data_IF_245461251351
#
_entry.id   IF_245461251351
#
_cell.length_a   1.000
_cell.length_b   1.000
_cell.length_c   1.000
_cell.angle_alpha   90.00
_cell.angle_beta   90.00
_cell.angle_gamma   90.00
#
_symmetry.space_group_name_H-M   'P 1'
#
loop_
_entity.id
_entity.type
_entity.pdbx_description
1 polymer ?
#
# COMPACT_ATOMS: atom_id res chain seq x y z
N UNK A 1 6.95 21.00 27.27
CA UNK A 1 6.77 19.51 26.85
C UNK A 1 5.98 19.62 25.23
N UNK A 2 7.02 19.74 24.62
CA UNK A 2 6.59 19.50 23.03
C UNK A 2 5.97 18.40 22.21
N UNK A 3 4.91 18.29 22.33
CA UNK A 3 4.23 17.05 21.93
C UNK A 3 4.72 16.96 20.87
N UNK A 4 5.02 15.82 19.94
CA UNK A 4 4.89 15.29 18.46
C UNK A 4 3.92 15.58 18.07
N UNK A 5 3.73 16.06 16.56
CA UNK A 5 2.53 16.35 15.71
C UNK A 5 1.75 14.69 15.43
N UNK A 6 2.99 13.47 15.51
CA UNK A 6 1.92 12.59 14.96
C UNK A 6 1.41 12.17 16.39
N UNK A 7 1.75 12.53 17.65
CA UNK A 7 0.80 11.98 18.59
C UNK A 7 -0.53 12.75 18.80
N UNK A 8 -0.46 14.11 18.09
CA UNK A 8 -1.54 14.98 18.51
C UNK A 8 -2.04 14.21 17.24
N UNK A 9 -2.18 13.47 16.32
CA UNK A 9 -2.74 13.13 15.09
C UNK A 9 -3.48 11.67 15.24
N UNK A 10 -2.88 10.50 16.38
CA UNK A 10 -3.12 9.78 17.30
C UNK A 10 -4.03 10.05 18.03
N UNK A 11 -3.89 10.81 18.94
CA UNK A 11 -5.05 11.33 19.70
C UNK A 11 -6.64 12.22 19.11
N UNK A 12 -6.22 12.47 18.57
CA UNK A 12 -7.17 12.61 17.59
C UNK A 12 -7.94 12.36 17.17
N UNK A 13 -6.99 11.14 16.14
CA UNK A 13 -7.69 9.93 15.84
C UNK A 13 -8.60 9.00 16.34
N UNK A 14 -8.37 8.43 17.84
CA UNK A 14 -8.75 7.64 18.69
C UNK A 14 -10.38 9.11 19.35
N UNK A 15 -10.12 10.28 19.66
CA UNK A 15 -11.37 11.06 19.82
C UNK A 15 -12.35 10.29 18.85
N UNK A 16 -12.13 10.92 17.37
CA UNK A 16 -12.96 10.19 16.19
C UNK A 16 -13.72 8.82 16.29
N UNK A 17 -12.80 7.83 16.73
CA UNK A 17 -12.89 7.02 17.00
C UNK A 17 -14.52 6.35 17.79
N UNK A 18 -14.38 7.37 19.02
CA UNK A 18 -15.65 7.32 19.48
C UNK A 18 -17.35 7.75 18.89
N UNK A 19 -16.66 8.32 17.95
CA UNK A 19 -17.96 8.71 17.34
C UNK A 19 -19.20 7.87 16.08
N UNK A 20 -20.04 8.15 16.38
CA UNK A 20 -20.95 7.11 15.01
C UNK A 20 -20.83 7.75 13.49
N UNK A 21 -20.78 6.11 12.89
CA UNK A 21 -20.07 6.59 11.34
C UNK A 21 -20.25 7.80 10.46
N UNK A 22 -21.68 7.96 10.55
CA UNK A 22 -21.91 9.62 9.90
C UNK A 22 -20.74 10.39 10.34
N UNK A 23 -20.62 10.49 11.59
CA UNK A 23 -19.98 11.91 12.14
C UNK A 23 -18.51 11.54 11.84
N UNK A 24 -17.70 10.12 11.62
CA UNK A 24 -16.60 10.31 11.13
C UNK A 24 -16.64 10.67 9.79
N UNK A 25 -17.29 9.87 8.90
CA UNK A 25 -17.35 10.29 7.53
C UNK A 25 -17.86 11.94 7.31
N UNK A 26 -18.29 12.65 8.00
CA UNK A 26 -18.93 14.10 7.85
C UNK A 26 -16.99 15.11 7.83
N UNK A 27 -16.31 14.51 9.18
CA UNK A 27 -15.15 14.84 9.68
C UNK A 27 -13.80 14.37 8.75
N UNK A 28 -13.89 13.39 8.77
CA UNK A 28 -12.97 12.60 7.78
C UNK A 28 -12.64 12.98 5.84
N UNK A 29 -13.27 13.98 5.93
CA UNK A 29 -13.80 14.26 4.26
C UNK A 29 -12.41 14.39 3.68
N UNK A 30 -11.67 13.95 3.13
CA UNK A 30 -10.60 14.43 2.07
C UNK A 30 -10.84 15.35 0.87
N UNK A 31 -10.20 16.18 1.41
CA UNK A 31 -10.09 17.65 0.47
C UNK A 31 -8.69 17.94 0.01
N UNK A 32 -8.67 19.07 -0.97
CA UNK A 32 -6.97 19.74 -1.44
C UNK A 32 -6.15 19.59 -0.22
N UNK A 33 -7.44 20.57 0.69
CA UNK A 33 -6.64 21.27 2.03
C UNK A 33 -6.35 20.86 3.05
N UNK A 34 -6.69 19.45 3.47
CA UNK A 34 -6.49 18.62 4.39
C UNK A 34 -6.14 17.23 4.25
N UNK A 35 -5.80 17.10 3.16
CA UNK A 35 -5.31 15.66 2.58
C UNK A 35 -4.28 14.93 3.68
N UNK A 36 -3.20 15.30 3.79
CA UNK A 36 -1.97 14.83 4.58
C UNK A 36 -3.42 14.01 5.88
N UNK A 37 -3.85 15.23 6.79
CA UNK A 37 -4.37 15.26 8.33
C UNK A 37 -5.40 14.23 7.84
N UNK A 38 -6.51 14.32 6.90
CA UNK A 38 -7.83 13.39 6.49
C UNK A 38 -7.09 11.94 6.27
N UNK A 39 -6.76 12.46 5.73
CA UNK A 39 -5.66 10.70 4.73
C UNK A 39 -5.42 10.08 6.36
N UNK A 40 -4.28 10.67 7.26
CA UNK A 40 -3.79 10.13 8.03
C UNK A 40 -4.65 9.37 8.97
N UNK A 41 -5.91 9.98 9.42
CA UNK A 41 -7.07 9.97 10.50
C UNK A 41 -7.46 8.99 10.13
N UNK A 42 -7.79 8.94 8.75
CA UNK A 42 -9.02 7.90 7.50
C UNK A 42 -8.05 6.34 7.98
N UNK A 43 -6.56 6.35 7.20
CA UNK A 43 -6.03 5.10 7.03
C UNK A 43 -5.64 4.49 8.91
N UNK A 44 -5.44 5.30 10.14
CA UNK A 44 -5.00 5.48 10.93
C UNK A 44 -6.42 4.41 11.62
N UNK A 45 -7.54 4.69 11.73
CA UNK A 45 -9.17 4.05 11.91
C UNK A 45 -9.11 3.19 11.13
N UNK A 46 -8.84 2.55 9.81
CA UNK A 46 -9.10 1.71 9.02
C UNK A 46 -7.85 0.71 9.38
N UNK A 47 -6.44 1.22 9.72
CA UNK A 47 -5.86 0.01 10.37
C UNK A 47 -6.06 -0.35 11.60
N UNK A 48 -6.76 0.15 12.42
CA UNK A 48 -7.64 -0.13 14.29
C UNK A 48 -8.66 -1.11 13.89
N UNK A 49 -9.23 -1.43 12.29
CA UNK A 49 -10.19 -1.82 12.41
C UNK A 49 -11.99 -1.28 12.73
N UNK A 50 -11.97 0.16 12.81
CA UNK A 50 -13.17 0.82 13.05
C UNK A 50 -13.35 1.12 11.67
N UNK A 51 -13.16 1.29 10.93
CA UNK A 51 -13.35 1.50 9.31
C UNK A 51 -12.88 0.60 8.27
N UNK A 52 -13.83 -0.04 7.30
CA UNK A 52 -13.60 -1.18 6.82
C UNK A 52 -12.18 -0.97 5.38
N UNK A 53 -11.54 -2.09 5.37
CA UNK A 53 -10.32 -1.57 4.34
C UNK A 53 -10.70 -0.87 3.17
N UNK A 54 -11.79 -1.20 2.37
CA UNK A 54 -12.57 -0.86 1.60
C UNK A 54 -12.28 1.12 1.19
N UNK A 55 -13.14 1.28 2.22
CA UNK A 55 -12.89 2.72 2.70
C UNK A 55 -11.58 3.51 1.94
N UNK A 56 -10.08 2.90 1.51
CA UNK A 56 -8.76 3.54 1.27
C UNK A 56 -9.45 3.76 -0.37
N UNK A 57 -10.15 2.99 -1.15
CA UNK A 57 -10.56 3.22 -2.45
C UNK A 57 -10.74 4.48 -2.61
N UNK A 58 -11.22 5.32 -1.53
CA UNK A 58 -11.93 6.53 -1.72
C UNK A 58 -10.58 7.54 -1.25
N UNK A 59 -9.41 6.94 -0.69
CA UNK A 59 -7.78 8.00 -0.16
C UNK A 59 -7.67 7.89 -1.84
N UNK A 60 -7.29 6.87 -2.13
CA UNK A 60 -6.40 6.38 -3.58
C UNK A 60 -6.71 7.54 -4.93
N UNK A 61 -8.00 7.27 -4.39
CA UNK A 61 -8.41 8.52 -5.78
C UNK A 61 -8.07 10.01 -5.80
N UNK A 62 -8.09 9.95 -4.63
CA UNK A 62 -8.24 11.91 -4.25
C UNK A 62 -6.78 11.88 -3.72
N UNK A 63 -5.78 10.77 -3.65
CA UNK A 63 -4.53 11.09 -3.66
C UNK A 63 -3.55 11.09 -5.07
N UNK A 64 -4.17 9.89 -5.77
CA UNK A 64 -3.54 9.99 -7.19
C UNK A 64 -3.06 11.32 -7.87
N UNK A 65 -3.74 12.55 -7.72
CA UNK A 65 -3.78 13.48 -8.07
C UNK A 65 -2.63 14.68 -7.28
N UNK A 66 -2.48 14.12 -5.96
CA UNK A 66 -1.88 14.96 -4.96
C UNK A 66 0.17 14.93 -5.25
N UNK A 67 0.56 15.99 -5.15
CA UNK A 67 2.23 15.88 -5.52
C UNK A 67 2.77 15.34 -4.38
N UNK A 68 2.45 14.95 -3.23
CA UNK A 68 3.41 14.25 -1.84
C UNK A 68 2.84 13.11 -1.79
N UNK A 69 2.86 12.23 -3.24
CA UNK A 69 2.36 10.94 -2.41
C UNK A 69 3.42 10.14 -1.97
N UNK A 70 4.77 10.15 -2.09
CA UNK A 70 5.85 9.70 -0.98
C UNK A 70 5.43 9.59 0.30
N UNK A 71 4.30 10.39 0.84
CA UNK A 71 4.58 10.60 2.13
C UNK A 71 3.29 9.44 2.35
N UNK A 72 2.43 9.76 1.59
CA UNK A 72 1.05 9.11 1.95
C UNK A 72 1.05 7.40 1.86
N UNK A 73 2.33 7.54 0.66
CA UNK A 73 2.48 6.04 1.03
C UNK A 73 3.38 5.39 1.98
N UNK A 74 3.91 6.12 2.88
CA UNK A 74 4.84 5.73 4.28
C UNK A 74 3.32 5.67 4.63
N UNK A 75 2.76 6.51 4.84
CA UNK A 75 1.50 6.34 5.87
C UNK A 75 0.58 5.12 5.42
N UNK A 76 0.36 4.94 4.79
CA UNK A 76 -0.30 3.82 3.71
C UNK A 76 0.17 2.23 3.97
N UNK A 77 1.64 2.06 4.07
CA UNK A 77 2.36 1.04 4.35
C UNK A 77 2.28 0.93 6.05
N UNK A 78 2.32 1.83 6.52
CA UNK A 78 2.53 1.25 8.05
C UNK A 78 0.89 1.08 8.50
N UNK A 79 0.02 1.94 7.67
CA UNK A 79 -1.74 1.62 7.86
C UNK A 79 -1.72 -0.67 7.66
N UNK A 80 -1.33 -0.70 6.25
CA UNK A 80 -0.96 -1.83 6.08
C UNK A 80 -0.62 -2.79 7.19
N UNK A 81 0.33 -2.68 7.25
CA UNK A 81 1.34 -3.53 8.59
C UNK A 81 0.46 -3.76 9.83
N UNK A 82 -0.20 -2.35 10.27
CA UNK A 82 -1.29 -2.14 11.41
C UNK A 82 -2.18 -3.04 11.13
N UNK A 83 -3.23 -2.98 9.73
CA UNK A 83 -4.18 -3.89 9.71
C UNK A 83 -4.56 -5.20 9.90
N UNK A 84 -2.50 -5.74 9.60
CA UNK A 84 -2.48 -7.03 9.90
C UNK A 84 -2.25 -7.15 11.22
N UNK A 85 -1.53 -6.57 12.31
CA UNK A 85 -1.43 -7.26 13.49
C UNK A 85 -2.73 -6.74 14.42
N UNK A 86 -3.48 -5.95 14.56
CA UNK A 86 -4.86 -5.55 15.22
C UNK A 86 -5.54 -6.69 14.83
N UNK A 87 -5.96 -7.62 13.74
CA UNK A 87 -6.65 -8.20 13.06
C UNK A 87 -8.35 -7.96 13.78
N UNK A 88 -8.83 -7.16 13.00
CA UNK A 88 -10.21 -7.02 13.47
C UNK A 88 -10.96 -7.80 12.07
N UNK A 89 -12.56 -7.71 12.26
CA UNK A 89 -13.21 -8.47 11.15
C UNK A 89 -13.20 -7.80 9.93
N UNK A 90 -12.99 -5.99 9.98
CA UNK A 90 -12.52 -5.52 9.15
C UNK A 90 -11.57 -5.06 8.24
N UNK A 91 -10.99 -5.82 8.99
CA UNK A 91 -8.99 -5.85 8.24
C UNK A 91 -8.57 -7.67 8.53
N UNK A 92 -9.93 -7.93 8.42
CA UNK A 92 -9.35 -9.71 8.91
C UNK A 92 -8.43 -10.22 6.81
N UNK A 93 -7.95 -11.51 6.95
CA UNK A 93 -6.86 -11.84 6.07
C UNK A 93 -7.88 -11.78 4.79
N UNK A 94 -9.23 -11.93 5.38
CA UNK A 94 -10.36 -12.37 3.73
C UNK A 94 -10.44 -10.82 3.17
N UNK A 95 -10.50 -9.91 3.91
CA UNK A 95 -10.65 -8.40 3.72
C UNK A 95 -10.01 -8.04 3.32
N UNK A 96 -8.86 -8.27 3.27
CA UNK A 96 -7.01 -7.73 2.80
C UNK A 96 -6.75 -8.55 1.29
N UNK A 97 -7.12 -9.67 1.15
CA UNK A 97 -7.41 -10.44 0.27
C UNK A 97 -8.21 -9.96 -0.55
N UNK A 98 -9.51 -9.61 -0.44
CA UNK A 98 -10.26 -8.75 -1.35
C UNK A 98 -10.16 -7.41 -2.13
N UNK A 99 -9.85 -6.59 -1.18
CA UNK A 99 -9.01 -5.59 -0.96
C UNK A 99 -7.84 -5.69 -2.12
N UNK A 100 -7.19 -6.45 -1.67
CA UNK A 100 -5.64 -6.63 -2.45
C UNK A 100 -6.37 -6.98 -4.36
N UNK A 101 -7.39 -7.57 -4.81
CA UNK A 101 -7.71 -8.17 -5.92
C UNK A 101 -8.53 -7.04 -6.47
N UNK A 102 -9.10 -6.78 -5.77
CA UNK A 102 -9.79 -5.57 -6.02
C UNK A 102 -8.71 -4.16 -6.62
N UNK A 103 -7.20 -3.93 -5.88
CA UNK A 103 -6.44 -2.92 -6.18
C UNK A 103 -6.05 -3.65 -7.23
N UNK A 104 -5.55 -4.89 -7.81
CA UNK A 104 -5.20 -5.43 -9.03
C UNK A 104 -6.27 -5.44 -10.34
N UNK A 105 -7.40 -5.28 -10.01
CA UNK A 105 -8.28 -4.87 -11.44
C UNK A 105 -8.42 -3.21 -11.59
N UNK A 106 -8.21 -2.55 -9.94
CA UNK A 106 -8.24 -1.29 -10.67
C UNK A 106 -7.17 -0.65 -11.43
N UNK A 107 -6.20 -1.22 -11.01
CA UNK A 107 -4.67 -1.05 -12.04
C UNK A 107 -4.60 -1.26 -12.89
N UNK A 108 -5.17 -2.66 -13.24
CA UNK A 108 -5.33 -3.13 -14.67
C UNK A 108 -6.40 -2.01 -16.05
N UNK A 109 -7.36 -1.40 -14.71
CA UNK A 109 -8.55 -0.74 -15.86
C UNK A 109 -7.81 0.58 -16.21
N UNK A 110 -7.15 0.70 -15.18
CA UNK A 110 -6.17 2.41 -15.14
C UNK A 110 -5.48 2.42 -16.69
N UNK A 111 -4.43 0.99 -16.96
CA UNK A 111 -3.44 1.11 -17.60
C UNK A 111 -3.88 0.88 -19.04
N UNK A 112 -5.16 0.09 -19.12
CA UNK A 112 -5.82 -0.27 -20.65
C UNK A 112 -6.91 0.86 -20.93
N UNK A 113 -6.53 2.23 -19.66
CA UNK A 113 -7.44 3.16 -20.33
C UNK A 113 -9.17 2.73 -20.24
N UNK A 114 -9.91 2.11 -19.29
CA UNK A 114 -11.27 1.65 -19.23
C UNK A 114 -11.38 3.14 -18.19
N UNK A 115 -10.51 3.47 -17.35
CA UNK A 115 -11.09 4.40 -16.21
C UNK A 115 -10.41 5.93 -16.74
N UNK A 116 -11.46 7.38 -16.87
CA UNK A 116 -10.97 8.35 -17.02
C UNK A 116 -10.41 9.33 -16.59
N UNK A 117 -8.95 9.23 -16.73
CA UNK A 117 -8.10 9.96 -15.36
C UNK A 117 -8.12 11.94 -15.86
N UNK A 118 -9.08 12.38 -14.86
CA UNK A 118 -8.92 13.72 -14.84
C UNK A 118 -7.33 14.62 -14.68
N UNK A 119 -6.07 15.05 -15.14
CA UNK A 119 -5.21 15.51 -15.46
C UNK A 119 -4.30 15.46 -14.52
N UNK A 120 -4.07 13.36 -14.31
CA UNK A 120 -3.14 13.08 -14.09
C UNK A 120 -2.39 12.45 -15.17
N UNK A 121 -0.76 12.12 -15.15
CA UNK A 121 -0.15 12.03 -15.77
C UNK A 121 -0.58 10.03 -15.93
N UNK A 122 -0.56 9.32 -16.80
CA UNK A 122 -0.88 7.98 -16.42
C UNK A 122 0.24 6.90 -16.05
N UNK A 123 1.21 7.24 -16.28
CA UNK A 123 2.54 6.95 -16.11
C UNK A 123 3.01 6.78 -14.23
N UNK A 124 2.14 8.09 -14.19
CA UNK A 124 2.94 8.32 -12.87
C UNK A 124 2.01 7.74 -11.90
N UNK A 125 0.79 8.08 -12.45
CA UNK A 125 -0.63 7.23 -11.82
C UNK A 125 -0.57 6.03 -11.55
N UNK A 126 0.13 4.96 -12.33
CA UNK A 126 0.24 3.59 -12.34
C UNK A 126 1.39 2.90 -11.49
N UNK A 127 2.51 4.06 -11.75
CA UNK A 127 3.18 3.95 -10.62
C UNK A 127 3.02 4.07 -9.28
N UNK A 128 2.38 4.93 -8.85
CA UNK A 128 2.00 5.30 -7.65
C UNK A 128 0.77 3.92 -7.22
N UNK A 129 -0.02 3.34 -7.88
CA UNK A 129 -0.53 2.34 -7.68
C UNK A 129 0.11 0.91 -7.51
N UNK A 130 1.28 0.56 -8.44
CA UNK A 130 2.43 -0.43 -8.01
C UNK A 130 3.03 0.03 -6.78
N UNK A 131 3.37 1.07 -5.95
CA UNK A 131 3.97 0.97 -4.93
C UNK A 131 3.04 0.74 -3.91
N UNK A 132 1.49 1.21 -3.87
CA UNK A 132 1.03 0.82 -3.16
C UNK A 132 0.51 -0.48 -2.74
N UNK A 133 0.42 -1.26 -3.90
CA UNK A 133 0.36 -2.69 -4.25
C UNK A 133 1.70 -3.39 -3.65
N UNK A 134 2.97 -3.03 -3.81
CA UNK A 134 4.24 -3.44 -3.30
C UNK A 134 4.13 -3.46 -1.93
N UNK A 135 3.40 -1.96 -1.46
CA UNK A 135 3.60 -1.94 0.12
C UNK A 135 2.84 -2.45 0.80
N UNK A 136 1.28 -2.71 0.20
CA UNK A 136 0.25 -3.83 0.96
C UNK A 136 0.84 -5.33 0.77
N UNK A 137 1.46 -5.67 0.07
CA UNK A 137 2.08 -7.36 -0.34
C UNK A 137 3.57 -7.65 0.69
N UNK A 138 3.99 -6.16 0.86
CA UNK A 138 5.29 -6.49 1.51
C UNK A 138 5.06 -6.75 3.68
N UNK A 139 3.66 -5.34 3.48
CA UNK A 139 3.25 -5.39 4.59
C UNK A 139 2.25 -7.12 5.19
N UNK A 140 1.82 -7.33 3.99
CA UNK A 140 0.99 -8.99 4.73
C UNK A 140 2.08 -10.17 4.43
N UNK A 141 2.64 -10.46 3.61
CA UNK A 141 3.58 -11.10 3.49
C UNK A 141 4.23 -11.69 4.70
N UNK A 142 4.86 -11.09 5.69
CA UNK A 142 5.46 -11.47 6.56
C UNK A 142 6.05 -10.24 7.73
N UNK A 143 6.48 -10.67 8.74
CA UNK A 143 6.55 -9.23 10.48
C UNK A 143 8.19 -8.99 9.63
N UNK A 144 8.89 -9.82 8.97
CA UNK A 144 10.32 -9.26 8.68
C UNK A 144 10.52 -8.31 8.11
N UNK A 145 10.10 -8.36 6.77
CA UNK A 145 9.88 -7.41 5.82
C UNK A 145 9.57 -6.05 6.26
N UNK A 146 8.67 -5.57 7.04
CA UNK A 146 8.07 -4.45 7.52
C UNK A 146 9.30 -3.78 9.16
N UNK A 147 9.60 -5.00 9.15
CA UNK A 147 10.51 -3.85 10.35
C UNK A 147 11.50 -4.37 10.44
N UNK A 148 12.46 -4.44 8.81
CA UNK A 148 13.68 -3.99 8.30
C UNK A 148 13.32 -2.79 7.53
N UNK A 149 12.50 -2.49 6.98
CA UNK A 149 11.57 -1.07 6.77
C UNK A 149 11.50 0.31 7.92
N UNK A 150 11.63 -0.53 8.92
CA UNK A 150 11.41 0.37 10.32
C UNK A 150 10.42 0.29 10.70
N UNK A 151 9.34 -0.35 10.18
CA UNK A 151 7.82 0.03 11.11
C UNK A 151 7.95 -0.66 12.26
N UNK A 152 6.75 -0.41 13.09
CA UNK A 152 6.22 -1.02 14.20
C UNK A 152 5.20 -0.98 14.84
N UNK A 153 4.74 -2.18 15.66
CA UNK A 153 3.49 -2.01 15.80
C UNK A 153 2.78 -1.36 16.98
N UNK A 154 3.77 -0.15 16.98
CA UNK A 154 3.33 1.24 17.21
C UNK A 154 3.28 2.25 16.57
N UNK A 155 2.36 3.34 16.45
CA UNK A 155 2.40 4.08 15.95
C UNK A 155 3.06 5.45 16.14
N UNK A 156 2.97 5.08 17.66
CA UNK A 156 4.27 6.31 18.20
C UNK A 156 5.48 6.27 17.60
N UNK A 157 6.64 6.76 17.69
CA UNK A 157 7.87 6.66 17.16
C UNK A 157 8.32 6.17 18.64
N UNK A 158 9.67 5.55 18.03
CA UNK A 158 10.38 5.06 19.35
C UNK A 158 10.59 6.30 20.18
N UNK A 159 10.33 6.55 21.48
CA UNK A 159 10.78 7.28 22.38
C UNK A 159 12.45 6.98 22.65
N UNK A 160 12.85 6.88 21.98
CA UNK A 160 14.66 6.99 22.04
C UNK A 160 15.25 7.74 21.34
N UNK A 161 14.50 8.49 20.29
CA UNK A 161 15.10 10.10 20.09
C UNK A 161 15.33 11.17 20.95
N UNK A 162 15.69 10.79 22.22
CA UNK A 162 16.05 11.67 23.13
C UNK A 162 17.05 12.22 22.76
N UNK A 163 18.14 11.83 22.23
CA UNK A 163 19.16 12.36 22.54
C UNK A 163 19.54 12.93 21.12
N UNK A 164 18.53 13.21 20.16
CA UNK A 164 19.05 14.12 18.82
C UNK A 164 17.82 15.14 18.81
N UNK A 165 17.97 16.19 19.78
CA UNK A 165 17.06 17.19 20.04
C UNK A 165 17.03 18.72 18.90
N UNK A 166 18.16 18.15 18.08
CA UNK A 166 18.03 19.46 17.21
C UNK A 166 17.54 19.13 15.99
N UNK A 167 17.42 17.92 15.57
CA UNK A 167 16.67 18.15 14.09
C UNK A 167 15.41 18.01 14.20
N UNK A 168 14.49 19.66 14.60
CA UNK A 168 13.42 19.55 13.12
C UNK A 168 11.98 18.88 13.44
N UNK A 169 11.50 19.65 13.91
CA UNK A 169 10.36 19.61 13.46
C UNK A 169 9.08 18.21 12.86
N UNK A 170 9.08 17.34 13.66
CA UNK A 170 8.13 16.08 13.31
C UNK A 170 7.28 16.29 11.94
N UNK A 171 7.55 16.13 10.98
CA UNK A 171 6.44 16.12 9.79
C UNK A 171 6.06 14.55 9.28
N UNK A 172 5.40 13.70 9.39
CA UNK A 172 5.14 12.87 9.28
C UNK A 172 5.51 12.30 7.39
N UNK A 173 5.96 11.32 7.68
CA UNK A 173 6.72 11.07 6.04
C UNK A 173 7.50 11.56 5.37
N UNK A 174 8.01 12.75 5.87
CA UNK A 174 9.40 14.14 5.45
C UNK A 174 10.70 13.44 6.16
N UNK A 175 10.56 12.22 6.68
CA UNK A 175 11.93 12.14 7.21
C UNK A 175 13.00 11.52 5.94
N UNK A 176 14.37 11.48 5.59
CA UNK A 176 14.89 10.99 4.27
C UNK A 176 14.62 9.11 4.27
N UNK A 177 14.87 8.80 6.05
CA UNK A 177 14.40 7.49 5.95
C UNK A 177 13.11 6.91 5.35
N UNK A 178 12.23 7.80 5.75
CA UNK A 178 10.60 7.24 5.26
C UNK A 178 10.55 6.66 4.18
N UNK A 179 10.91 7.90 3.54
CA UNK A 179 11.21 7.97 1.69
C UNK A 179 11.76 6.50 0.95
N UNK A 180 13.19 6.72 1.98
CA UNK A 180 14.03 5.13 1.40
C UNK A 180 12.88 3.84 2.07
N UNK A 181 12.40 3.70 2.84
CA UNK A 181 11.15 2.79 3.76
C UNK A 181 9.93 2.19 2.51
N UNK A 182 9.50 3.34 1.38
CA UNK A 182 8.72 3.44 0.44
C UNK A 182 9.35 2.47 -0.52
N UNK A 183 10.68 2.89 -0.85
CA UNK A 183 11.25 2.82 -2.65
C UNK A 183 11.43 1.09 -2.35
N UNK A 184 12.26 0.73 -0.99
CA UNK A 184 12.75 -0.54 -0.42
C UNK A 184 11.48 -1.73 -0.41
N UNK A 185 10.31 -0.82 -0.35
CA UNK A 185 9.22 -1.98 -0.28
C UNK A 185 8.93 -2.31 -1.75
N UNK A 186 9.25 -1.86 -3.04
CA UNK A 186 9.58 -2.17 -4.46
C UNK A 186 10.48 -3.38 -3.82
N UNK A 187 11.79 -3.12 -3.81
CA UNK A 187 12.83 -4.01 -3.69
C UNK A 187 12.47 -5.48 -3.15
N UNK A 188 11.63 -5.57 -2.06
CA UNK A 188 11.18 -6.52 -1.50
C UNK A 188 9.78 -7.38 -1.68
N UNK A 189 9.30 -6.65 -2.96
CA UNK A 189 7.87 -7.25 -3.24
C UNK A 189 8.28 -8.68 -3.96
N UNK A 190 9.84 -8.76 -5.01
CA UNK A 190 9.40 -10.18 -5.74
C UNK A 190 9.42 -10.98 -4.28
N UNK A 191 10.11 -10.97 -3.48
CA UNK A 191 10.31 -12.24 -2.45
C UNK A 191 9.02 -12.10 -1.58
N UNK A 192 8.39 -10.88 -1.02
CA UNK A 192 7.44 -11.35 -0.43
C UNK A 192 6.08 -11.53 -1.12
N UNK A 193 5.58 -11.65 -1.81
CA UNK A 193 5.14 -11.73 -3.09
C UNK A 193 4.62 -13.66 -2.73
N UNK A 194 6.03 -14.28 -2.89
CA UNK A 194 6.46 -15.32 -2.75
C UNK A 194 5.88 -15.76 -1.44
N UNK A 195 6.11 -15.54 -0.54
CA UNK A 195 5.64 -15.34 0.89
C UNK A 195 4.47 -15.73 0.78
N UNK A 196 3.48 -14.33 0.75
CA UNK A 196 2.31 -14.36 0.82
C UNK A 196 1.74 -15.40 0.20
N UNK A 197 1.65 -15.81 -0.91
CA UNK A 197 1.08 -17.17 -2.11
C UNK A 197 0.96 -18.02 -1.68
N UNK A 198 2.13 -18.63 -0.60
CA UNK A 198 2.44 -19.85 0.13
C UNK A 198 1.82 -19.75 1.24
N UNK A 199 1.08 -19.12 1.58
CA UNK A 199 0.29 -18.89 2.64
C UNK A 199 -1.31 -19.04 2.91
N UNK A 200 -1.99 -19.96 3.38
CA UNK A 200 -3.77 -20.17 3.11
C UNK A 200 -3.95 -18.59 3.73
N UNK A 201 -5.15 -17.71 2.97
CA UNK A 201 -5.57 -17.98 2.30
C UNK A 201 -5.42 -18.16 0.40
N UNK A 202 -4.28 -17.43 0.92
CA UNK A 202 -3.54 -16.28 -0.72
C UNK A 202 -3.05 -17.33 -1.76
N UNK A 203 -2.94 -18.53 -0.82
CA UNK A 203 -2.24 -19.29 -1.80
C UNK A 203 -3.34 -19.98 -2.90
N UNK A 204 -4.81 -19.87 -3.00
CA UNK A 204 -6.03 -20.62 -3.77
C UNK A 204 -5.80 -19.05 -4.99
N UNK A 205 -5.44 -18.18 -4.54
CA UNK A 205 -5.59 -16.57 -5.70
C UNK A 205 -3.91 -16.94 -6.14
N UNK A 206 -2.98 -17.67 -6.21
CA UNK A 206 -2.05 -17.46 -7.19
C UNK A 206 -1.95 -17.63 -8.60
N UNK A 207 -2.90 -18.47 -9.06
CA UNK A 207 -3.55 -18.15 -10.71
C UNK A 207 -3.44 -16.90 -10.99
N UNK A 208 -4.42 -16.27 -10.17
CA UNK A 208 -5.27 -14.94 -10.51
C UNK A 208 -3.76 -13.61 -10.49
N UNK A 209 -3.18 -13.60 -9.31
CA UNK A 209 -1.68 -12.83 -9.36
C UNK A 209 -1.21 -12.86 -10.89
N UNK A 210 -0.36 -14.19 -10.82
CA UNK A 210 0.54 -15.01 -12.38
C UNK A 210 -0.67 -13.98 -13.25
N UNK A 211 -1.49 -14.43 -13.40
CA UNK A 211 -2.55 -13.66 -14.55
C UNK A 211 -2.43 -12.21 -14.53
N UNK A 212 -2.22 -11.71 -13.72
CA UNK A 212 -2.55 -10.12 -13.60
C UNK A 212 -1.25 -9.54 -14.12
N UNK A 213 -0.33 -10.36 -13.39
CA UNK A 213 1.07 -9.74 -13.55
C UNK A 213 1.60 -9.90 -15.32
N UNK A 214 1.47 -11.13 -15.83
CA UNK A 214 1.34 -11.32 -17.66
C UNK A 214 0.50 -10.06 -17.75
N UNK A 215 -0.87 -9.63 -17.74
CA UNK A 215 -1.88 -9.00 -17.81
C UNK A 215 -0.95 -7.54 -18.23
N UNK A 216 -0.77 -7.38 -17.02
CA UNK A 216 -0.14 -5.94 -16.78
C UNK A 216 1.24 -5.52 -17.79
N UNK A 217 2.17 -6.93 -18.31
CA UNK A 217 3.41 -6.81 -19.22
C UNK A 217 2.45 -6.64 -20.38
N UNK A 218 1.89 -6.93 -20.70
CA UNK A 218 0.56 -7.36 -22.36
C UNK A 218 0.16 -5.98 -22.12
N UNK A 219 -0.06 -4.97 -21.21
CA UNK A 219 -0.88 -3.61 -21.26
C UNK A 219 0.09 -2.52 -22.66
N UNK A 220 -0.91 -1.90 -22.94
CA UNK A 220 -0.57 -0.98 -23.92
C UNK A 220 1.29 -0.31 -23.65
N UNK A 221 1.83 0.06 -24.80
CA UNK A 221 2.96 -0.18 -24.42
C UNK A 221 3.73 1.26 -24.27
N UNK A 222 2.94 2.45 -23.86
CA UNK A 222 3.06 3.59 -23.38
C UNK A 222 2.12 3.61 -21.23
N UNK A 223 1.59 2.66 -21.29
CA UNK A 223 1.11 2.79 -20.26
C UNK A 223 1.81 2.59 -18.68
N UNK A 224 3.20 1.60 -19.13
CA UNK A 224 4.11 1.75 -17.94
C UNK A 224 5.10 1.99 -18.14
N UNK A 225 6.35 2.84 -17.04
CA UNK A 225 7.03 3.30 -17.29
C UNK A 225 8.68 1.67 -17.37
N UNK A 226 9.41 2.24 -17.76
CA UNK A 226 10.35 1.32 -17.49
C UNK A 226 10.57 0.11 -16.31
N UNK A 227 10.89 1.17 -15.20
CA UNK A 227 11.35 0.55 -13.68
C UNK A 227 9.67 -0.01 -13.41
N UNK A 228 8.69 0.09 -13.61
CA UNK A 228 7.38 -0.96 -13.69
C UNK A 228 7.47 -2.10 -14.20
N UNK A 229 8.00 -2.06 -15.45
CA UNK A 229 7.78 -3.44 -16.47
C UNK A 229 8.79 -4.34 -15.88
N UNK A 230 9.99 -3.36 -15.37
CA UNK A 230 11.01 -4.73 -14.88
C UNK A 230 10.65 -4.75 -13.55
N UNK A 231 10.03 -4.34 -12.95
CA UNK A 231 9.66 -4.79 -11.18
C UNK A 231 8.49 -5.76 -11.65
N UNK A 232 7.77 -5.74 -12.43
CA UNK A 232 6.79 -6.90 -13.10
C UNK A 232 7.01 -8.22 -13.10
N UNK A 233 8.16 -7.84 -14.36
CA UNK A 233 8.88 -8.93 -14.47
C UNK A 233 10.01 -9.81 -13.62
N UNK A 234 10.41 -9.32 -12.83
CA UNK A 234 11.71 -9.76 -11.94
C UNK A 234 9.97 -10.37 -10.96
N UNK A 235 9.33 -9.63 -10.19
CA UNK A 235 8.12 -10.25 -9.46
C UNK A 235 7.59 -11.69 -10.25
N UNK A 236 7.30 -11.63 -11.09
CA UNK A 236 6.43 -12.75 -11.73
C UNK A 236 7.87 -13.77 -11.72
N UNK A 237 8.81 -13.62 -11.95
CA UNK A 237 10.28 -14.72 -12.40
C UNK A 237 10.30 -15.03 -11.09
N UNK A 238 10.45 -14.54 -9.17
CA UNK A 238 10.06 -14.92 -8.46
C UNK A 238 9.06 -16.18 -8.02
N UNK A 239 7.76 -16.26 -8.81
CA UNK A 239 7.00 -16.67 -8.62
C UNK A 239 7.01 -18.43 -9.31
N UNK A 240 8.74 -18.57 -9.60
CA UNK A 240 8.86 -20.05 -10.54
C UNK A 240 8.63 -20.98 -10.16
N UNK A 241 9.09 -21.17 -8.74
CA UNK A 241 9.43 -22.06 -8.18
C UNK A 241 7.49 -22.84 -7.83
N UNK A 242 6.65 -21.90 -7.91
CA UNK A 242 5.16 -22.29 -7.56
C UNK A 242 4.66 -22.88 -8.47
N UNK A 243 3.86 -24.39 -8.26
CA UNK A 243 3.20 -24.92 -8.99
C UNK A 243 2.26 -24.72 -10.20
N UNK A 244 1.69 -23.52 -10.17
CA UNK A 244 0.80 -23.01 -10.80
C UNK A 244 1.33 -21.93 -11.96
N UNK A 245 3.00 -21.82 -11.78
CA UNK A 245 3.81 -21.12 -12.62
C UNK A 245 4.61 -22.02 -13.77
N UNK A 246 4.97 -23.20 -13.27
CA UNK A 246 5.43 -24.59 -13.75
C UNK A 246 4.37 -24.52 -15.12
N UNK A 247 3.08 -24.36 -14.86
CA UNK A 247 2.24 -24.90 -16.55
C UNK A 247 2.81 -24.11 -17.63
N UNK A 248 3.01 -24.73 -18.56
CA UNK A 248 3.60 -24.86 -19.92
C UNK A 248 3.28 -23.54 -20.50
N UNK A 249 1.72 -22.92 -20.56
CA UNK A 249 1.31 -21.34 -21.32
C UNK A 249 1.31 -20.87 -20.47
N UNK A 250 2.03 -20.61 -18.88
CA UNK A 250 2.70 -19.40 -17.98
C UNK A 250 3.83 -19.23 -18.76
N UNK A 251 4.86 -20.17 -18.74
CA UNK A 251 6.64 -20.40 -18.49
C UNK A 251 6.60 -20.03 -19.85
N UNK A 252 5.95 -20.16 -21.45
CA UNK A 252 6.03 -19.37 -22.65
C UNK A 252 6.01 -18.35 -22.47
N UNK A 253 5.21 -17.72 -21.82
CA UNK A 253 4.68 -15.85 -21.51
C UNK A 253 5.77 -15.19 -20.87
N UNK A 254 6.01 -15.95 -19.85
CA UNK A 254 6.39 -15.17 -18.46
C UNK A 254 8.62 -14.84 -19.27
N UNK A 255 8.97 -16.05 -19.98
CA UNK A 255 9.89 -16.26 -20.39
C UNK A 255 10.47 -15.28 -22.04
N UNK A 256 9.17 -15.26 -22.57
CA UNK A 256 9.43 -14.53 -23.95
C UNK A 256 10.58 -15.74 -24.93
N UNK A 257 10.02 -16.12 -25.87
CA UNK A 257 10.21 -16.06 -27.30
C UNK A 257 9.09 -15.25 -28.42
#
# INVERSE_FOLDING_TARGET
FQRGKLEIYIDVAKCISEMSDSEIDRIVQISKNNIEKATFTKVYLISQGRLPLMNLSAVIDTVAGYDRKKTILWVLLHSFYHARIVSHENTGVLKRMDWLLDLMGYIRNVAYKSTPLQNVDLKECIDFLLWLFAASVVAWADHGAPLLLGLSANWLPWKHQTILLELSEDHIGKHPTDKLAVQEALTLLPSSISLLLAKEPWKEQTQKFIDWLINMMESPKDALSKSSTDLLKVTLLALRSLAEFKKKAVWTKAYGW
#
